data_IF_835006322851
#
_entry.id   IF_835006322851
#
_cell.length_a   1.000
_cell.length_b   1.000
_cell.length_c   1.000
_cell.angle_alpha   90.00
_cell.angle_beta   90.00
_cell.angle_gamma   90.00
#
_symmetry.space_group_name_H-M   'P 1'
#
loop_
_entity.id
_entity.type
_entity.pdbx_description
1 polymer ?
#
# COMPACT_ATOMS: atom_id res chain seq x y z
N UNK A 1 -29.10 -0.42 15.78
CA UNK A 1 -28.64 0.24 16.15
C UNK A 1 -27.54 0.36 15.37
N UNK A 2 -27.03 1.66 15.13
CA UNK A 2 -25.49 2.04 14.24
C UNK A 2 -24.55 2.56 15.70
N UNK A 3 -23.80 1.87 15.76
CA UNK A 3 -22.67 1.39 16.75
C UNK A 3 -21.25 2.69 16.25
N UNK A 4 -20.18 2.81 17.34
CA UNK A 4 -19.50 3.76 16.69
C UNK A 4 -18.28 3.00 15.93
N UNK A 5 -18.36 2.02 15.74
CA UNK A 5 -17.57 0.77 14.82
C UNK A 5 -17.59 1.13 13.43
N UNK A 6 -19.19 1.20 13.16
CA UNK A 6 -20.18 1.61 12.10
C UNK A 6 -19.60 2.56 11.13
N UNK A 7 -19.40 3.84 12.63
CA UNK A 7 -19.90 5.23 12.01
C UNK A 7 -18.30 5.21 11.28
N UNK A 8 -17.16 4.43 11.99
CA UNK A 8 -15.56 4.44 11.96
C UNK A 8 -15.40 3.88 10.56
N UNK A 9 -16.08 3.00 10.44
CA UNK A 9 -15.89 2.39 8.85
C UNK A 9 -16.87 2.72 7.86
N UNK A 10 -17.73 3.92 7.82
CA UNK A 10 -18.56 4.22 7.10
C UNK A 10 -17.32 5.84 6.48
N UNK A 11 -16.68 6.13 7.22
CA UNK A 11 -16.07 6.87 7.54
C UNK A 11 -14.29 6.72 6.57
N UNK A 12 -14.13 5.71 6.67
CA UNK A 12 -12.71 5.01 6.11
C UNK A 12 -13.34 5.33 4.59
N UNK A 13 -14.51 4.03 4.12
CA UNK A 13 -15.16 3.80 2.94
C UNK A 13 -15.31 5.53 2.07
N UNK A 14 -15.62 6.63 3.20
CA UNK A 14 -15.91 8.30 2.56
C UNK A 14 -14.26 8.31 1.91
N UNK A 15 -13.43 8.11 2.63
CA UNK A 15 -11.77 8.81 2.74
C UNK A 15 -11.44 8.07 1.41
N UNK A 16 -11.81 6.42 1.19
CA UNK A 16 -11.48 5.26 0.01
C UNK A 16 -12.20 6.11 -1.04
N UNK A 17 -13.29 6.34 -1.14
CA UNK A 17 -13.55 6.94 -2.36
C UNK A 17 -13.46 7.92 -2.58
N UNK A 18 -13.01 9.22 -2.13
CA UNK A 18 -12.24 10.35 -2.61
C UNK A 18 -11.01 9.89 -3.17
N UNK A 19 -10.64 9.46 -2.05
CA UNK A 19 -9.16 9.07 -2.77
C UNK A 19 -9.33 8.46 -4.18
N UNK A 20 -10.49 7.88 -4.61
CA UNK A 20 -10.37 6.61 -5.94
C UNK A 20 -11.03 7.98 -6.98
N UNK A 21 -12.30 8.64 -5.90
CA UNK A 21 -12.42 9.34 -7.25
C UNK A 21 -12.00 10.91 -7.95
N UNK A 22 -10.85 11.19 -7.01
CA UNK A 22 -9.70 12.16 -7.43
C UNK A 22 -9.00 11.80 -8.50
N UNK A 23 -8.98 10.56 -7.98
CA UNK A 23 -7.32 9.83 -9.57
C UNK A 23 -6.17 9.72 -8.32
N UNK A 24 -6.63 10.54 -6.57
CA UNK A 24 -5.17 10.36 -6.16
C UNK A 24 -4.86 9.07 -5.67
N UNK A 25 -5.53 8.52 -5.24
CA UNK A 25 -5.61 6.67 -5.42
C UNK A 25 -5.86 5.64 -6.94
N UNK A 26 -4.98 4.93 -7.27
CA UNK A 26 -5.38 4.11 -8.83
C UNK A 26 -4.90 2.82 -7.95
N UNK A 27 -5.96 1.75 -8.09
CA UNK A 27 -5.80 0.49 -8.01
C UNK A 27 -5.82 -0.63 -9.13
N UNK A 28 -4.85 -1.47 -9.29
CA UNK A 28 -4.86 -2.47 -10.58
C UNK A 28 -4.92 -3.93 -9.79
N UNK A 29 -6.02 -4.75 -10.14
CA UNK A 29 -5.40 -6.18 -9.70
C UNK A 29 -5.28 -6.85 -11.22
N UNK A 30 -4.30 -7.88 -10.27
CA UNK A 30 -3.82 -8.35 -11.72
C UNK A 30 -4.66 -10.47 -11.07
N UNK A 31 -5.14 -10.14 -12.81
CA UNK A 31 -5.67 -12.20 -12.36
C UNK A 31 -5.11 -12.77 -12.15
N UNK A 32 -5.92 -13.97 -11.54
CA UNK A 32 -4.46 -15.01 -10.47
C UNK A 32 -4.23 -15.89 -11.97
N UNK A 33 -5.16 -16.08 -12.55
CA UNK A 33 -4.80 -17.29 -13.84
C UNK A 33 -3.31 -16.86 -14.84
N UNK A 34 -2.96 -15.54 -14.47
CA UNK A 34 -2.19 -14.97 -16.01
C UNK A 34 -0.94 -14.55 -14.57
N UNK A 35 -0.69 -14.78 -13.31
CA UNK A 35 0.59 -14.21 -13.15
C UNK A 35 0.50 -15.06 -11.61
N UNK A 36 -0.32 -16.23 -11.10
CA UNK A 36 -0.28 -16.74 -9.92
C UNK A 36 -0.33 -15.62 -9.35
N UNK A 37 0.02 -16.76 -7.83
CA UNK A 37 0.12 -16.36 -6.72
C UNK A 37 1.17 -14.64 -6.49
N UNK A 38 0.63 -13.71 -6.95
CA UNK A 38 1.41 -12.58 -6.37
C UNK A 38 1.86 -12.28 -4.93
N UNK A 39 2.87 -12.84 -3.94
CA UNK A 39 2.77 -12.33 -2.59
C UNK A 39 3.96 -11.51 -2.01
N UNK A 40 4.47 -11.12 -3.01
CA UNK A 40 5.75 -9.80 -2.94
C UNK A 40 5.00 -8.68 -2.38
N UNK A 41 5.63 -8.01 -1.53
CA UNK A 41 4.89 -6.61 -1.13
C UNK A 41 6.42 -5.83 -1.41
N UNK A 42 6.21 -4.62 -2.11
CA UNK A 42 7.28 -4.14 -2.45
C UNK A 42 6.83 -2.18 -3.15
N UNK A 43 7.35 -1.67 -3.06
CA UNK A 43 7.13 -0.22 -3.26
C UNK A 43 8.17 0.68 -4.06
N UNK A 44 8.00 1.85 -4.27
CA UNK A 44 8.50 2.97 -4.70
C UNK A 44 7.97 4.30 -4.22
N UNK A 45 8.76 5.03 -3.39
CA UNK A 45 8.53 6.34 -2.96
C UNK A 45 9.17 7.35 -4.20
N UNK A 46 8.29 8.19 -4.41
CA UNK A 46 9.16 9.40 -5.57
C UNK A 46 9.07 10.61 -4.33
N UNK A 47 10.09 11.58 -3.76
CA UNK A 47 10.21 12.49 -2.96
C UNK A 47 9.58 13.99 -3.80
N UNK A 48 9.41 14.76 -3.26
CA UNK A 48 9.23 16.31 -3.49
C UNK A 48 10.03 16.91 -4.86
N UNK A 49 11.83 16.21 -4.45
CA UNK A 49 12.84 16.69 -5.17
C UNK A 49 13.03 15.78 -6.22
N UNK A 50 12.37 14.85 -6.47
CA UNK A 50 12.82 13.69 -7.21
C UNK A 50 13.57 12.93 -6.67
N UNK A 51 14.00 12.62 -5.45
CA UNK A 51 14.23 11.63 -5.33
C UNK A 51 14.01 10.18 -5.09
N UNK A 52 14.26 9.14 -4.86
CA UNK A 52 13.62 7.99 -5.28
C UNK A 52 13.90 6.91 -4.65
N UNK A 53 13.79 5.98 -3.37
CA UNK A 53 13.61 5.10 -2.72
C UNK A 53 13.05 4.11 -3.15
N UNK A 54 13.16 2.46 -2.90
CA UNK A 54 12.36 1.31 -3.19
C UNK A 54 12.31 0.74 -2.31
N UNK A 55 11.60 -0.30 -2.08
CA UNK A 55 11.59 -1.04 -0.76
C UNK A 55 10.59 -2.67 -0.81
N UNK A 56 11.20 -3.47 -0.68
CA UNK A 56 10.93 -4.76 -0.48
C UNK A 56 10.84 -5.58 0.66
N UNK A 57 9.82 -6.60 1.18
CA UNK A 57 9.65 -7.38 2.16
C UNK A 57 8.26 -7.85 2.43
N UNK A 58 8.52 -8.47 4.05
CA UNK A 58 6.85 -8.79 4.47
C UNK A 58 5.88 -8.14 4.61
N UNK A 59 5.95 -7.26 5.02
CA UNK A 59 5.06 -6.05 5.33
C UNK A 59 3.79 -6.08 4.16
N UNK A 60 2.83 -5.86 4.70
CA UNK A 60 1.29 -5.39 4.22
C UNK A 60 1.37 -4.21 4.39
N UNK A 61 0.04 -3.55 3.57
CA UNK A 61 -0.60 -2.39 3.79
C UNK A 61 -1.10 -1.84 4.53
N UNK A 62 -1.06 -2.59 5.96
CA UNK A 62 -1.80 -2.81 7.17
C UNK A 62 -1.60 -2.47 8.56
N UNK A 63 -2.76 -1.88 8.94
CA UNK A 63 -2.37 -1.36 10.57
C UNK A 63 -1.44 -2.60 11.39
N UNK A 64 -1.80 -3.73 11.26
CA UNK A 64 -1.50 -4.75 11.69
C UNK A 64 0.18 -5.27 12.08
N UNK A 65 0.29 -5.06 10.06
CA UNK A 65 1.58 -5.43 9.84
C UNK A 65 2.46 -3.98 10.76
N UNK A 66 1.81 -2.71 10.34
CA UNK A 66 2.70 -1.48 11.16
C UNK A 66 2.93 -1.96 12.67
N UNK A 67 2.60 -1.93 13.46
CA UNK A 67 1.94 -1.91 15.03
C UNK A 67 2.57 -3.00 15.36
N UNK A 68 1.98 -4.32 14.98
CA UNK A 68 2.27 -5.68 16.14
C UNK A 68 3.22 -6.75 15.36
N UNK A 69 3.04 -6.83 13.93
CA UNK A 69 3.93 -8.08 13.32
C UNK A 69 5.51 -7.80 13.96
N UNK A 70 6.18 -8.76 13.38
CA UNK A 70 7.58 -8.96 13.50
C UNK A 70 7.98 -9.35 12.12
N UNK A 71 8.24 -7.56 10.96
CA UNK A 71 8.52 -7.67 10.23
C UNK A 71 9.49 -7.10 9.09
N UNK A 72 10.10 -7.42 8.52
CA UNK A 72 11.14 -7.00 7.72
C UNK A 72 10.59 -6.41 6.44
N UNK A 73 11.69 -4.88 6.18
CA UNK A 73 11.48 -4.24 5.26
C UNK A 73 13.42 -3.99 5.00
N UNK A 74 13.39 -4.36 3.81
CA UNK A 74 14.72 -3.76 2.64
C UNK A 74 14.78 -2.43 2.10
N UNK A 75 15.21 -1.45 1.92
CA UNK A 75 15.39 -0.60 1.25
C UNK A 75 16.13 -0.29 0.37
N UNK A 76 16.11 0.05 -0.51
CA UNK A 76 17.59 0.50 -1.63
C UNK A 76 16.97 1.77 -2.19
N UNK A 77 18.35 2.42 -2.36
CA UNK A 77 18.06 3.87 -3.37
C UNK A 77 18.89 3.67 -4.63
N UNK A 78 19.29 2.77 -4.52
CA UNK A 78 20.61 1.95 -6.05
C UNK A 78 19.90 2.49 -7.48
N UNK A 79 20.30 2.88 -8.65
CA UNK A 79 19.69 3.06 -9.54
C UNK A 79 19.00 2.07 -10.27
N UNK A 80 19.63 0.96 -10.17
CA UNK A 80 18.70 -0.71 -10.50
C UNK A 80 17.58 -0.76 -9.38
N UNK A 81 17.62 -0.42 -8.11
CA UNK A 81 16.76 -0.71 -7.79
C UNK A 81 15.12 -0.30 -7.90
N UNK A 82 15.35 0.86 -8.57
CA UNK A 82 14.36 2.08 -8.58
C UNK A 82 14.30 2.94 -9.74
N UNK A 83 14.37 2.02 -10.77
CA UNK A 83 14.58 2.38 -12.41
C UNK A 83 13.45 1.47 -12.90
#
# INVERSE_FOLDING_TARGET
>A
MEGPVEEKARERFRRLFQLLHSGKLQVRVVLDGIFGLIHGKAGVITFVDGEKTCFMGSANESRTTWELNYELIWEDQSPEAIS
#
